data_IF_925660047115
#
_entry.id   IF_925660047115
#
_cell.length_a   1.000
_cell.length_b   1.000
_cell.length_c   1.000
_cell.angle_alpha   90.00
_cell.angle_beta   90.00
_cell.angle_gamma   90.00
#
_symmetry.space_group_name_H-M   'P 1'
#
loop_
_entity.id
_entity.type
_entity.pdbx_description
1 polymer ?
#
# COMPACT_ATOMS: atom_id res chain seq x y z
N UNK A 1 38.22 -8.49 21.22
CA UNK A 1 37.11 -9.37 20.24
C UNK A 1 35.91 -9.11 20.37
N UNK A 2 35.41 -8.36 18.87
CA UNK A 2 33.47 -8.32 18.85
C UNK A 2 33.35 -9.91 18.98
N UNK A 3 32.71 -10.06 19.80
CA UNK A 3 31.87 -11.68 19.41
C UNK A 3 31.24 -12.17 18.44
N UNK A 4 31.14 -13.54 18.29
CA UNK A 4 30.02 -13.78 16.96
C UNK A 4 29.27 -12.92 16.18
N UNK A 5 29.17 -13.30 14.74
CA UNK A 5 28.79 -12.78 13.36
C UNK A 5 27.07 -13.88 13.94
N UNK A 6 26.23 -13.20 14.72
CA UNK A 6 25.19 -13.62 15.16
C UNK A 6 24.25 -12.99 13.52
N UNK A 7 24.32 -14.46 12.66
CA UNK A 7 23.92 -13.94 11.04
C UNK A 7 22.14 -13.54 11.80
N UNK A 8 22.07 -12.29 11.04
CA UNK A 8 20.56 -11.55 11.36
C UNK A 8 19.58 -12.82 10.29
N UNK A 9 19.03 -13.23 11.24
CA UNK A 9 17.51 -14.23 10.15
C UNK A 9 16.79 -13.02 9.54
N UNK A 10 16.43 -13.35 8.32
CA UNK A 10 15.69 -12.32 7.20
C UNK A 10 14.41 -11.62 8.14
N UNK A 11 14.67 -10.67 8.43
CA UNK A 11 13.25 -10.43 9.11
C UNK A 11 11.82 -9.53 8.59
N UNK A 12 12.05 -10.01 7.40
CA UNK A 12 11.35 -9.59 6.42
C UNK A 12 10.75 -10.84 5.12
N UNK A 13 9.99 -11.21 4.99
CA UNK A 13 9.77 -11.93 3.49
C UNK A 13 8.86 -11.59 2.52
N UNK A 14 9.62 -11.50 1.62
CA UNK A 14 8.90 -11.04 0.38
C UNK A 14 7.99 -12.13 -0.55
N UNK A 15 7.09 -11.80 -0.50
CA UNK A 15 6.27 -12.77 -1.08
C UNK A 15 5.35 -11.85 -2.00
N UNK A 16 5.31 -12.95 -3.66
CA UNK A 16 4.75 -12.14 -4.56
C UNK A 16 3.44 -12.30 -4.48
N UNK A 17 2.46 -11.36 -4.90
CA UNK A 17 1.07 -11.44 -4.70
C UNK A 17 0.36 -12.04 -5.67
N UNK A 18 0.99 -13.03 -6.75
CA UNK A 18 0.80 -13.71 -7.88
C UNK A 18 1.07 -14.98 -7.35
N UNK A 19 2.05 -15.63 -5.94
CA UNK A 19 2.08 -16.61 -5.32
C UNK A 19 0.89 -16.91 -4.71
N UNK A 20 -0.33 -15.76 -4.06
CA UNK A 20 -0.91 -16.36 -2.99
C UNK A 20 -2.62 -16.36 -3.62
N UNK A 21 -2.50 -15.19 -5.02
CA UNK A 21 -3.90 -15.39 -5.61
C UNK A 21 -3.65 -15.30 -7.14
N UNK A 22 -3.47 -16.64 -7.80
CA UNK A 22 -3.03 -16.48 -9.47
C UNK A 22 -3.90 -15.86 -10.24
N UNK A 23 -3.81 -15.48 -11.38
CA UNK A 23 -4.51 -14.72 -12.36
C UNK A 23 -5.97 -15.84 -12.43
N UNK A 24 -5.77 -16.90 -12.49
CA UNK A 24 -7.36 -17.93 -12.26
C UNK A 24 -8.04 -17.67 -11.45
N UNK A 25 -7.21 -17.42 -10.63
CA UNK A 25 -8.28 -17.28 -9.19
C UNK A 25 -9.95 -16.54 -9.17
N UNK A 26 -10.32 -17.46 -8.29
CA UNK A 26 -12.11 -17.00 -8.02
C UNK A 26 -12.20 -15.49 -7.65
N UNK A 27 -11.36 -15.55 -6.65
CA UNK A 27 -11.12 -13.78 -5.57
C UNK A 27 -10.67 -12.97 -6.75
N UNK A 28 -9.79 -13.21 -7.61
CA UNK A 28 -9.34 -11.95 -8.70
C UNK A 28 -10.45 -10.85 -8.96
N UNK A 29 -11.31 -11.09 -8.98
CA UNK A 29 -12.52 -10.16 -9.98
C UNK A 29 -13.10 -9.35 -8.41
N UNK A 30 -12.64 -9.50 -7.20
CA UNK A 30 -13.15 -8.92 -6.34
C UNK A 30 -12.06 -7.13 -6.54
N UNK A 31 -10.58 -7.61 -6.92
CA UNK A 31 -9.89 -6.73 -7.04
C UNK A 31 -10.54 -5.51 -7.89
N UNK A 32 -11.00 -5.60 -9.43
CA UNK A 32 -11.80 -5.01 -10.23
C UNK A 32 -12.78 -3.99 -9.32
N UNK A 33 -13.83 -4.83 -8.52
CA UNK A 33 -14.75 -4.17 -7.97
C UNK A 33 -13.89 -2.93 -6.93
N UNK A 34 -13.33 -3.53 -6.32
CA UNK A 34 -12.19 -2.30 -5.22
C UNK A 34 -11.42 -1.04 -5.63
N UNK A 35 -11.05 -1.49 -7.13
CA UNK A 35 -10.33 -0.36 -7.95
C UNK A 35 -11.33 0.50 -8.35
N UNK A 36 -12.54 0.27 -9.01
CA UNK A 36 -13.97 0.85 -9.54
C UNK A 36 -14.34 1.48 -7.98
N UNK A 37 -14.55 0.98 -7.25
CA UNK A 37 -14.73 1.72 -5.93
C UNK A 37 -14.18 2.93 -5.69
N UNK A 38 -12.92 2.38 -5.84
CA UNK A 38 -11.38 3.31 -5.18
C UNK A 38 -11.08 4.67 -6.35
N UNK A 39 -11.53 4.28 -7.19
CA UNK A 39 -11.99 5.51 -8.37
C UNK A 39 -12.78 6.63 -7.97
N UNK A 40 -13.79 5.74 -7.97
CA UNK A 40 -14.94 7.11 -7.64
C UNK A 40 -14.95 7.41 -6.39
N UNK A 41 -14.11 7.02 -5.23
CA UNK A 41 -13.78 8.04 -3.66
C UNK A 41 -12.42 8.45 -4.04
N UNK A 42 -11.33 9.02 -5.09
CA UNK A 42 -10.39 9.25 -5.33
C UNK A 42 -10.77 10.99 -5.09
N UNK A 43 -11.91 11.56 -5.88
CA UNK A 43 -12.14 12.83 -5.68
C UNK A 43 -12.13 13.26 -3.76
N UNK A 44 -12.54 12.35 -3.47
CA UNK A 44 -12.92 12.59 -1.61
C UNK A 44 -11.62 12.52 -0.91
N UNK A 45 -10.67 11.79 -1.45
CA UNK A 45 -9.04 11.52 -0.89
C UNK A 45 -8.01 12.55 -1.16
N UNK A 46 -8.86 13.12 -2.76
CA UNK A 46 -7.95 14.43 -2.84
C UNK A 46 -8.44 15.79 -1.95
N UNK A 47 -9.40 15.81 -1.48
CA UNK A 47 -9.91 16.66 -0.90
C UNK A 47 -9.47 16.55 0.85
N UNK A 48 -9.29 15.70 1.10
CA UNK A 48 -8.84 15.23 2.44
C UNK A 48 -7.50 15.14 2.44
N UNK A 49 -7.04 14.26 2.02
CA UNK A 49 -5.58 13.32 1.75
C UNK A 49 -4.93 13.72 1.38
N UNK A 50 -5.13 15.04 0.30
CA UNK A 50 -3.90 15.62 -0.52
C UNK A 50 -3.97 17.21 0.43
N UNK A 51 -3.44 17.21 1.65
CA UNK A 51 -3.23 18.22 2.48
C UNK A 51 -3.30 19.65 2.81
N UNK A 52 -4.32 20.17 3.30
CA UNK A 52 -4.91 21.02 3.88
C UNK A 52 -3.65 22.04 3.87
N UNK A 53 -2.69 22.85 2.85
CA UNK A 53 -2.07 23.93 3.16
C UNK A 53 -3.29 24.92 3.83
N UNK A 54 -2.70 25.39 4.91
CA UNK A 54 -3.57 26.57 5.31
C UNK A 54 -2.63 27.67 4.82
N UNK A 55 -4.01 27.87 3.86
CA UNK A 55 -3.72 29.12 3.35
C UNK A 55 -3.60 30.79 3.99
N UNK A 56 -2.62 30.82 4.90
CA UNK A 56 -2.23 31.84 5.62
C UNK A 56 -1.16 32.28 6.42
N UNK A 57 -0.10 32.04 5.87
CA UNK A 57 1.18 33.00 6.41
C UNK A 57 1.92 34.24 5.35
N UNK A 58 1.21 35.20 5.20
CA UNK A 58 1.72 36.35 4.66
C UNK A 58 1.24 37.67 5.58
N UNK A 59 2.38 37.62 6.68
CA UNK A 59 1.82 39.29 7.62
C UNK A 59 3.03 39.20 8.00
#
# INVERSE_FOLDING_TARGET
MRGLDEMQEPLFTTVKLEDFVPADHPLRPVRLLVNEALKRLNGLFRRHLCGQRPETISR
#
